data_IF_351763866010
#
_entry.id   IF_351763866010
#
_cell.length_a   1.000
_cell.length_b   1.000
_cell.length_c   1.000
_cell.angle_alpha   90.00
_cell.angle_beta   90.00
_cell.angle_gamma   90.00
#
_symmetry.space_group_name_H-M   'P 1'
#
loop_
_entity.id
_entity.type
_entity.pdbx_description
1 polymer ?
#
# COMPACT_ATOMS: atom_id res chain seq x y z
N UNK A 1 3.52 9.76 -48.70
CA UNK A 1 3.44 9.09 -47.63
C UNK A 1 4.01 8.25 -47.90
N UNK A 2 4.97 7.85 -48.07
CA UNK A 2 5.49 6.42 -48.87
C UNK A 2 6.76 5.76 -47.93
N UNK A 3 7.24 6.55 -46.69
CA UNK A 3 8.43 6.09 -46.73
C UNK A 3 8.54 4.70 -45.40
N UNK A 4 7.01 4.73 -44.78
CA UNK A 4 6.98 3.20 -43.92
C UNK A 4 7.09 1.87 -44.93
N UNK A 5 6.12 1.88 -46.08
CA UNK A 5 6.21 0.85 -47.07
C UNK A 5 7.77 0.47 -47.41
N UNK A 6 8.28 1.56 -47.90
CA UNK A 6 9.74 0.51 -48.28
C UNK A 6 10.09 0.22 -46.94
N UNK A 7 10.25 0.15 -45.75
CA UNK A 7 10.79 -0.25 -44.80
C UNK A 7 10.56 -1.86 -44.40
N UNK A 8 9.43 -1.62 -44.67
CA UNK A 8 8.61 -3.20 -44.16
C UNK A 8 9.21 -4.39 -45.35
N UNK A 9 9.25 -3.54 -46.82
CA UNK A 9 9.35 -5.14 -47.57
C UNK A 9 10.51 -5.75 -47.03
N UNK A 10 11.48 -5.84 -46.42
CA UNK A 10 12.61 -6.70 -45.93
C UNK A 10 11.86 -7.06 -44.84
N UNK A 11 11.61 -6.62 -44.18
CA UNK A 11 10.52 -7.12 -42.79
C UNK A 11 10.38 -8.96 -42.63
N UNK A 12 11.06 -9.47 -42.27
CA UNK A 12 10.83 -10.81 -41.48
C UNK A 12 9.04 -10.70 -41.11
N UNK A 13 8.33 -12.25 -41.70
CA UNK A 13 6.61 -12.04 -41.58
C UNK A 13 6.74 -12.25 -40.32
N UNK A 14 5.59 -11.64 -39.46
CA UNK A 14 5.60 -11.33 -38.38
C UNK A 14 5.14 -12.28 -37.50
N UNK A 15 5.25 -12.54 -36.41
CA UNK A 15 5.68 -14.17 -36.01
C UNK A 15 3.94 -14.17 -34.95
N UNK A 16 3.76 -15.25 -35.78
CA UNK A 16 2.09 -15.35 -35.46
C UNK A 16 2.12 -15.61 -34.03
N UNK A 17 0.97 -15.68 -33.25
CA UNK A 17 1.27 -15.55 -31.68
C UNK A 17 1.10 -14.41 -30.99
N UNK A 18 1.56 -13.19 -31.71
CA UNK A 18 1.87 -11.42 -31.03
C UNK A 18 1.12 -11.48 -29.58
N UNK A 19 -0.51 -11.53 -29.95
CA UNK A 19 -1.43 -11.50 -29.47
C UNK A 19 -1.75 -12.38 -27.89
N UNK A 20 -0.81 -13.52 -27.99
CA UNK A 20 -1.09 -14.49 -27.00
C UNK A 20 0.12 -14.21 -25.95
N UNK A 21 1.50 -13.90 -26.29
CA UNK A 21 2.13 -13.26 -26.29
C UNK A 21 2.10 -12.22 -25.24
N UNK A 22 1.11 -11.09 -25.65
CA UNK A 22 0.88 -9.69 -25.02
C UNK A 22 0.22 -10.36 -23.90
N UNK A 23 -0.80 -11.05 -23.87
CA UNK A 23 -2.02 -11.67 -23.00
C UNK A 23 -1.59 -12.42 -21.78
N UNK A 24 -0.49 -13.15 -22.30
CA UNK A 24 0.32 -14.02 -21.28
C UNK A 24 1.35 -12.64 -20.24
N UNK A 25 2.23 -12.04 -20.94
CA UNK A 25 2.45 -10.91 -20.56
C UNK A 25 1.65 -10.12 -19.34
N UNK A 26 0.35 -9.41 -19.78
CA UNK A 26 -0.51 -8.58 -19.24
C UNK A 26 -0.79 -9.61 -17.69
N UNK A 27 -1.13 -11.09 -18.14
CA UNK A 27 -1.89 -11.72 -17.04
C UNK A 27 -0.74 -12.27 -15.60
N UNK A 28 0.90 -12.43 -16.59
CA UNK A 28 1.98 -12.51 -15.59
C UNK A 28 1.84 -11.07 -14.33
N UNK A 29 2.18 -10.05 -15.24
CA UNK A 29 2.02 -8.64 -14.06
C UNK A 29 0.56 -9.00 -13.44
N UNK A 30 -0.25 -9.01 -13.96
CA UNK A 30 -1.95 -8.31 -13.10
C UNK A 30 -1.66 -9.65 -11.49
N UNK A 31 -0.95 -11.25 -12.01
CA UNK A 31 -0.88 -11.95 -11.30
C UNK A 31 -0.08 -11.29 -9.74
N UNK A 32 1.42 -11.02 -10.58
CA UNK A 32 2.42 -10.09 -9.74
C UNK A 32 1.88 -9.16 -8.63
N UNK A 33 1.20 -8.21 -9.25
CA UNK A 33 0.66 -6.87 -8.79
C UNK A 33 -0.58 -7.54 -7.04
N UNK A 34 -1.48 -8.50 -8.00
CA UNK A 34 -2.16 -9.02 -6.85
C UNK A 34 -1.79 -9.84 -5.92
N UNK A 35 -0.40 -10.68 -6.22
CA UNK A 35 0.41 -10.87 -4.74
C UNK A 35 0.72 -10.20 -4.27
N UNK A 36 1.88 -9.38 -4.39
CA UNK A 36 2.33 -8.26 -3.83
C UNK A 36 1.23 -7.42 -2.79
N UNK A 37 -0.17 -7.17 -3.59
CA UNK A 37 -1.08 -6.14 -2.96
C UNK A 37 -1.64 -7.12 -1.58
N UNK A 38 -1.90 -8.54 -1.91
CA UNK A 38 -2.30 -9.55 -0.63
C UNK A 38 -0.65 -9.62 0.19
N UNK A 39 0.33 -9.80 -0.07
CA UNK A 39 1.23 -10.59 0.73
C UNK A 39 2.22 -8.74 1.52
N UNK A 40 2.08 -7.86 0.92
CA UNK A 40 2.09 -6.31 1.51
C UNK A 40 1.39 -5.99 2.99
N UNK A 41 0.36 -6.48 1.94
CA UNK A 41 -1.57 -5.90 3.24
C UNK A 41 -1.32 -6.69 4.42
N UNK A 42 -1.20 -7.60 4.17
CA UNK A 42 -0.64 -8.86 5.72
C UNK A 42 0.67 -8.33 6.56
N UNK A 43 1.22 -7.47 5.93
CA UNK A 43 2.42 -7.24 6.94
C UNK A 43 2.30 -5.86 7.17
N UNK A 44 1.55 -4.91 6.70
CA UNK A 44 0.89 -3.85 7.38
C UNK A 44 0.23 -3.61 8.51
N UNK A 45 0.73 -4.65 9.56
CA UNK A 45 0.25 -3.88 10.95
C UNK A 45 0.95 -2.61 11.06
N UNK A 46 -0.14 -1.78 11.31
CA UNK A 46 0.19 -0.34 11.86
C UNK A 46 1.03 -0.10 12.98
N UNK A 47 0.90 -1.45 14.01
CA UNK A 47 1.51 -1.69 15.69
C UNK A 47 2.52 -2.27 15.34
N UNK A 48 3.50 -2.56 14.01
CA UNK A 48 4.91 -3.39 14.15
C UNK A 48 5.87 -2.69 14.72
N UNK A 49 6.06 -2.84 16.38
CA UNK A 49 7.04 -2.28 16.76
C UNK A 49 8.45 -2.03 15.31
N UNK A 50 8.66 -0.75 15.88
CA UNK A 50 10.08 -0.59 15.11
C UNK A 50 11.28 -1.17 15.08
N UNK A 51 11.77 -2.82 15.17
CA UNK A 51 12.48 -3.31 15.38
C UNK A 51 13.78 -3.50 14.13
N UNK A 52 14.69 -2.39 14.79
CA UNK A 52 15.54 -1.57 14.00
C UNK A 52 16.68 -2.35 14.12
N UNK A 53 17.23 -3.42 13.52
CA UNK A 53 18.68 -3.40 13.63
C UNK A 53 19.65 -2.84 13.40
N UNK A 54 20.54 -2.74 14.58
CA UNK A 54 21.50 -1.69 15.03
C UNK A 54 22.16 -1.83 14.13
N UNK A 55 22.30 -0.64 13.06
CA UNK A 55 23.66 -0.62 11.95
C UNK A 55 23.91 0.44 11.72
N UNK A 56 24.60 1.06 12.64
CA UNK A 56 25.11 2.57 12.86
C UNK A 56 23.54 3.84 13.27
N UNK A 57 23.82 4.19 14.33
CA UNK A 57 23.57 5.17 15.35
C UNK A 57 22.08 6.33 14.39
N UNK A 58 21.11 6.18 14.50
CA UNK A 58 19.87 7.30 15.14
C UNK A 58 18.78 6.24 15.90
N UNK A 59 18.83 6.59 17.07
CA UNK A 59 17.27 6.28 17.96
C UNK A 59 16.04 7.30 16.85
N UNK A 60 15.59 5.95 16.12
CA UNK A 60 14.30 7.01 15.51
C UNK A 60 13.11 6.91 16.59
N UNK A 61 13.14 8.37 16.86
CA UNK A 61 12.07 8.68 17.59
C UNK A 61 10.51 8.02 17.39
N UNK A 62 9.74 7.34 17.34
CA UNK A 62 8.33 7.16 17.30
C UNK A 62 7.51 8.03 17.40
N UNK A 63 6.71 8.44 16.62
CA UNK A 63 5.86 9.12 16.75
C UNK A 63 5.14 9.03 17.76
N UNK A 64 4.38 9.36 18.28
CA UNK A 64 3.92 9.14 19.35
C UNK A 64 1.66 8.71 18.95
N UNK A 65 1.60 7.84 19.51
CA UNK A 65 -0.26 7.34 18.87
C UNK A 65 -0.92 9.01 19.06
N UNK A 66 -1.66 8.99 18.69
CA UNK A 66 -2.81 10.09 18.21
C UNK A 66 -3.45 10.30 19.82
N UNK A 67 -3.26 11.34 20.96
CA UNK A 67 -3.95 11.09 22.26
C UNK A 67 -5.33 11.23 21.84
N UNK A 68 -6.21 10.42 22.26
CA UNK A 68 -7.35 10.34 22.42
C UNK A 68 -7.62 11.01 23.65
N UNK A 69 -8.72 11.78 23.54
CA UNK A 69 -8.99 13.19 24.34
C UNK A 69 -9.96 12.20 25.36
N UNK A 70 -9.54 12.59 27.08
CA UNK A 70 -10.02 11.55 27.74
C UNK A 70 -11.88 11.88 27.67
N UNK A 71 -12.95 11.17 28.13
CA UNK A 71 -14.08 11.57 28.02
C UNK A 71 -14.39 12.37 29.15
N UNK A 72 -15.35 13.84 28.32
CA UNK A 72 -15.58 14.51 29.74
C UNK A 72 -15.91 14.57 31.09
N UNK A 73 -14.98 14.54 32.00
CA UNK A 73 -15.58 14.16 33.52
C UNK A 73 -17.34 14.33 33.73
N UNK A 74 -17.80 13.41 34.27
CA UNK A 74 -19.36 13.60 34.81
C UNK A 74 -19.52 14.37 36.03
N UNK A 75 -20.50 15.09 35.79
CA UNK A 75 -20.74 16.47 36.23
C UNK A 75 -21.15 15.69 37.62
N UNK A 76 -20.43 16.39 39.02
CA UNK A 76 -20.91 15.73 40.35
C UNK A 76 -22.41 15.64 40.52
N UNK A 77 -23.01 14.96 41.34
CA UNK A 77 -24.44 15.22 42.04
C UNK A 77 -24.29 16.60 42.56
N UNK A 78 -25.16 17.02 42.54
CA UNK A 78 -25.43 18.37 43.33
C UNK A 78 -26.25 17.88 44.44
N UNK A 79 -25.94 18.56 46.32
CA UNK A 79 -25.87 17.97 46.81
C UNK A 79 -27.41 18.59 47.03
N UNK A 80 -28.35 17.82 47.49
CA UNK A 80 -30.08 18.26 47.91
C UNK A 80 -29.76 18.55 49.19
N UNK A 81 -30.52 19.59 49.18
CA UNK A 81 -30.68 20.13 50.40
C UNK A 81 -31.29 19.47 51.72
N UNK A 82 -31.12 19.24 52.91
CA UNK A 82 -31.29 18.61 53.57
C UNK A 82 -32.23 19.55 54.49
N UNK A 83 -33.90 19.31 54.77
CA UNK A 83 -34.78 19.88 55.35
C UNK A 83 -34.77 20.32 56.89
N UNK A 84 -34.97 21.03 57.67
CA UNK A 84 -35.16 21.72 58.75
C UNK A 84 -36.20 21.04 59.48
#
# INVERSE_FOLDING_TARGET
MHAQDDRDQFAPPRPPARLRAIALAVLAHAILIGALTWGVNWKTSVDAPAVQAELWSAVPQQAAPRAVEPPAPTPEPKPEPTPA
#
